data_IF_012039607186
#
_entry.id   IF_012039607186
#
_cell.length_a   1.000
_cell.length_b   1.000
_cell.length_c   1.000
_cell.angle_alpha   90.00
_cell.angle_beta   90.00
_cell.angle_gamma   90.00
#
_symmetry.space_group_name_H-M   'P 1'
#
loop_
_entity.id
_entity.type
_entity.pdbx_description
1 polymer ?
#
# COMPACT_ATOMS: atom_id res chain seq x y z
N UNK A 1 -6.09 -15.20 3.84
CA UNK A 1 -6.39 -16.34 3.80
C UNK A 1 -7.15 -16.65 2.33
N UNK A 2 -6.75 -18.34 1.98
CA UNK A 2 -7.69 -18.46 0.85
C UNK A 2 -9.00 -19.42 1.23
N UNK A 3 -10.06 -19.07 1.07
CA UNK A 3 -11.16 -20.56 1.54
C UNK A 3 -10.93 -22.00 0.27
N UNK A 4 -11.22 -22.97 0.97
CA UNK A 4 -11.21 -23.74 -0.08
C UNK A 4 -12.41 -23.63 -0.91
N UNK A 5 -12.30 -24.49 -2.17
CA UNK A 5 -12.90 -24.50 -3.57
C UNK A 5 -13.90 -25.59 -3.32
N UNK A 6 -13.77 -26.52 -2.75
CA UNK A 6 -14.58 -27.84 -2.59
C UNK A 6 -14.47 -28.34 -1.08
N UNK A 7 -15.22 -28.74 -0.86
CA UNK A 7 -15.68 -29.91 0.24
C UNK A 7 -14.59 -30.94 0.32
N UNK A 8 -13.49 -31.05 1.67
CA UNK A 8 -12.46 -32.10 1.72
C UNK A 8 -11.02 -31.15 1.29
N UNK A 9 -11.34 -29.95 0.64
CA UNK A 9 -9.94 -29.05 -0.11
C UNK A 9 -9.01 -28.73 1.03
N UNK A 10 -8.09 -28.50 1.43
CA UNK A 10 -7.12 -27.44 2.24
C UNK A 10 -7.13 -26.46 2.24
N UNK A 11 -7.60 -25.76 3.58
CA UNK A 11 -7.73 -24.42 3.47
C UNK A 11 -5.91 -23.53 3.47
N UNK A 12 -5.99 -22.52 2.76
CA UNK A 12 -4.61 -21.66 2.35
C UNK A 12 -4.40 -20.48 3.03
N UNK A 13 -3.37 -20.58 4.18
CA UNK A 13 -2.68 -19.04 4.69
C UNK A 13 -1.71 -18.65 3.75
N UNK A 14 -1.71 -17.37 2.98
CA UNK A 14 -0.80 -16.69 2.29
C UNK A 14 -0.35 -15.39 2.64
N UNK A 15 0.83 -15.51 3.00
CA UNK A 15 1.77 -14.45 2.98
C UNK A 15 2.80 -14.23 2.18
N UNK A 16 2.63 -12.41 1.94
CA UNK A 16 3.85 -11.89 1.00
C UNK A 16 4.86 -11.11 1.77
N UNK A 17 5.96 -11.13 1.27
CA UNK A 17 6.84 -10.12 2.29
C UNK A 17 7.74 -9.81 1.88
N UNK A 18 7.49 -8.21 1.69
CA UNK A 18 8.77 -7.12 1.02
C UNK A 18 10.24 -7.03 1.36
N UNK A 19 10.12 -6.92 2.92
CA UNK A 19 10.71 -6.51 3.86
C UNK A 19 11.30 -7.60 4.42
N UNK A 20 12.44 -7.54 5.56
CA UNK A 20 12.81 -8.45 6.63
C UNK A 20 12.06 -8.33 7.81
N UNK A 21 11.58 -9.74 8.08
CA UNK A 21 10.40 -9.83 9.02
C UNK A 21 10.60 -11.29 10.09
N UNK A 22 11.89 -10.87 11.06
CA UNK A 22 12.04 -11.63 11.84
C UNK A 22 11.03 -12.66 12.72
N UNK A 23 10.13 -12.36 12.60
CA UNK A 23 8.81 -12.83 13.47
C UNK A 23 7.64 -13.17 12.78
N UNK A 24 8.40 -13.03 10.82
CA UNK A 24 6.67 -13.76 10.08
C UNK A 24 6.20 -15.16 10.48
N UNK A 25 7.15 -16.10 10.67
CA UNK A 25 6.67 -17.27 11.08
C UNK A 25 6.02 -17.63 12.22
N UNK A 26 7.00 -16.79 13.54
CA UNK A 26 5.64 -16.98 14.43
C UNK A 26 4.51 -16.81 14.68
N UNK A 27 4.17 -15.56 14.29
CA UNK A 27 3.39 -14.30 13.71
C UNK A 27 2.39 -15.55 12.95
N UNK A 28 2.74 -16.41 11.83
CA UNK A 28 1.70 -16.67 10.76
C UNK A 28 1.38 -18.01 11.34
N UNK A 29 2.37 -18.79 12.41
CA UNK A 29 2.06 -19.76 13.01
C UNK A 29 1.00 -19.96 13.75
N UNK A 30 0.91 -18.67 14.67
CA UNK A 30 -0.24 -18.41 15.70
C UNK A 30 -1.08 -18.35 15.05
N UNK A 31 -0.89 -17.37 14.23
CA UNK A 31 -2.85 -17.06 13.30
C UNK A 31 -3.38 -18.62 12.49
N UNK A 32 -2.37 -19.16 12.10
CA UNK A 32 -2.88 -20.63 11.59
C UNK A 32 -3.34 -21.84 12.48
N UNK A 33 -2.80 -21.85 13.82
CA UNK A 33 -3.25 -22.43 14.60
C UNK A 33 -4.68 -22.08 15.69
N UNK A 34 -4.23 -20.87 15.78
CA UNK A 34 -5.88 -19.75 16.23
C UNK A 34 -6.94 -20.14 15.64
N UNK A 35 -6.82 -20.42 13.94
CA UNK A 35 -8.22 -20.39 13.24
C UNK A 35 -8.61 -21.34 13.22
N UNK A 36 -7.93 -22.77 12.75
CA UNK A 36 -8.02 -23.89 13.23
C UNK A 36 -8.72 -24.30 14.05
N UNK A 37 -7.89 -24.22 15.32
CA UNK A 37 -8.89 -24.19 16.55
C UNK A 37 -9.79 -23.20 16.67
N UNK A 38 -10.46 -22.46 16.66
CA UNK A 38 -11.85 -21.62 16.30
C UNK A 38 -12.32 -21.78 15.66
N UNK A 39 -12.67 -22.45 14.54
CA UNK A 39 -13.33 -22.74 13.50
C UNK A 39 -13.59 -24.83 13.78
N UNK A 40 -13.09 -25.19 14.53
CA UNK A 40 -12.46 -26.64 14.74
C UNK A 40 -12.00 -27.29 13.10
N UNK A 41 -11.50 -27.10 12.50
CA UNK A 41 -11.08 -27.30 11.00
C UNK A 41 -10.48 -28.99 10.89
N UNK A 42 -11.27 -29.48 10.16
CA UNK A 42 -11.18 -30.71 10.30
C UNK A 42 -10.58 -31.22 9.05
N UNK A 43 -10.06 -30.47 7.74
CA UNK A 43 -9.52 -30.98 6.51
C UNK A 43 -8.00 -30.65 6.90
N UNK A 44 -7.30 -30.76 5.63
CA UNK A 44 -5.96 -30.43 5.32
C UNK A 44 -5.78 -28.79 5.39
N UNK A 45 -4.35 -28.31 5.97
CA UNK A 45 -4.46 -27.00 5.77
C UNK A 45 -2.61 -26.67 4.96
N UNK A 46 -3.21 -25.76 4.57
CA UNK A 46 -1.32 -25.68 4.41
C UNK A 46 -0.95 -23.55 4.42
N UNK A 47 0.38 -23.64 4.96
CA UNK A 47 0.74 -22.02 5.04
C UNK A 47 1.52 -21.76 3.86
N UNK A 48 1.61 -20.94 3.30
CA UNK A 48 2.99 -20.62 2.06
C UNK A 48 2.71 -19.09 2.26
N UNK A 49 4.36 -18.96 2.47
CA UNK A 49 5.19 -17.82 2.31
C UNK A 49 5.38 -17.21 1.09
N UNK A 50 5.49 -16.17 0.91
CA UNK A 50 6.18 -15.45 -0.65
C UNK A 50 6.92 -14.80 -0.13
N UNK A 51 8.55 -14.83 -0.54
CA UNK A 51 9.53 -13.75 -0.22
C UNK A 51 9.78 -12.99 -1.69
N UNK A 52 10.16 -11.21 -1.53
CA UNK A 52 9.99 -11.14 -2.31
C UNK A 52 11.47 -11.65 -3.13
N UNK A 53 12.56 -11.36 -1.86
CA UNK A 53 14.00 -12.16 -2.35
C UNK A 53 14.56 -13.07 -1.12
N UNK A 54 15.27 -13.65 -1.94
CA UNK A 54 15.81 -14.74 -0.84
C UNK A 54 16.40 -14.20 0.98
N UNK A 55 17.03 -13.14 -0.03
CA UNK A 55 17.85 -12.05 1.03
C UNK A 55 17.19 -11.37 2.32
N UNK A 56 15.89 -11.24 1.53
CA UNK A 56 14.63 -10.80 2.84
C UNK A 56 14.43 -11.85 3.93
N UNK A 57 14.59 -13.35 3.50
CA UNK A 57 14.10 -14.58 4.33
C UNK A 57 15.14 -14.59 5.95
N UNK A 58 14.82 -14.24 6.74
CA UNK A 58 15.32 -14.95 8.14
C UNK A 58 15.33 -16.49 8.15
N UNK A 59 14.87 -17.25 7.39
CA UNK A 59 15.00 -19.04 7.28
C UNK A 59 13.72 -19.15 8.58
N UNK A 60 13.07 -20.48 8.17
CA UNK A 60 12.75 -20.66 8.89
C UNK A 60 12.54 -21.32 10.36
N UNK A 61 12.04 -20.96 11.82
CA UNK A 61 13.22 -21.79 12.51
C UNK A 61 12.45 -23.37 13.01
N UNK A 62 13.84 -23.96 13.14
CA UNK A 62 13.89 -25.30 13.69
C UNK A 62 12.48 -25.62 14.12
N UNK A 63 11.70 -25.08 15.08
CA UNK A 63 10.11 -25.40 15.68
C UNK A 63 9.59 -26.05 14.59
N UNK A 64 9.44 -25.68 13.87
CA UNK A 64 8.43 -25.80 12.15
C UNK A 64 9.08 -27.05 11.00
N UNK A 65 9.85 -28.09 11.61
CA UNK A 65 10.60 -28.22 10.38
C UNK A 65 9.68 -29.48 10.72
N UNK A 66 8.60 -29.76 10.96
CA UNK A 66 7.86 -30.63 11.07
C UNK A 66 6.66 -30.32 10.01
N UNK A 67 6.17 -29.24 10.18
CA UNK A 67 5.20 -28.82 8.53
C UNK A 67 6.19 -28.07 7.79
N UNK A 68 7.41 -28.10 7.27
CA UNK A 68 8.23 -27.67 6.41
C UNK A 68 8.18 -29.18 5.77
N UNK A 69 8.64 -30.25 6.31
CA UNK A 69 9.03 -31.97 6.27
C UNK A 69 7.40 -32.18 5.60
N UNK A 70 6.38 -32.00 6.14
CA UNK A 70 4.92 -32.29 5.77
C UNK A 70 4.62 -31.77 5.02
N UNK A 71 5.30 -30.57 4.14
CA UNK A 71 4.58 -29.34 3.18
C UNK A 71 3.60 -28.52 3.82
N UNK A 72 3.55 -29.04 4.82
CA UNK A 72 1.81 -27.54 5.96
C UNK A 72 2.82 -26.21 5.33
N UNK A 73 4.00 -25.73 5.29
CA UNK A 73 4.55 -25.11 5.46
C UNK A 73 5.56 -24.56 4.14
N UNK A 74 5.43 -24.14 3.23
CA UNK A 74 6.18 -23.64 1.90
C UNK A 74 6.47 -22.21 2.20
N UNK A 75 7.24 -22.29 1.53
CA UNK A 75 8.54 -21.00 1.14
C UNK A 75 8.78 -20.81 -0.37
N UNK A 76 7.83 -19.59 -1.03
CA UNK A 76 8.64 -19.39 -2.02
C UNK A 76 9.07 -18.16 -2.67
N UNK A 77 9.98 -17.91 -3.54
CA UNK A 77 10.89 -16.55 -3.83
C UNK A 77 10.51 -16.24 -5.02
N UNK A 78 10.05 -15.02 -5.11
CA UNK A 78 9.24 -14.37 -5.93
C UNK A 78 10.53 -14.16 -7.37
N UNK A 79 11.95 -13.91 -6.80
CA UNK A 79 12.74 -13.55 -7.88
C UNK A 79 12.88 -14.88 -8.67
N UNK A 80 12.92 -16.66 -7.63
CA UNK A 80 13.14 -17.16 -8.41
C UNK A 80 11.68 -18.02 -9.41
N UNK A 81 10.18 -17.32 -9.48
CA UNK A 81 9.98 -17.72 -10.28
C UNK A 81 9.62 -17.36 -12.10
N UNK A 82 10.06 -18.59 -12.66
CA UNK A 82 10.12 -18.52 -13.93
C UNK A 82 8.21 -18.40 -14.54
N UNK A 83 8.57 -16.99 -15.34
CA UNK A 83 7.37 -16.98 -16.05
C UNK A 83 5.94 -16.49 -15.34
N UNK A 84 5.52 -15.75 -15.06
CA UNK A 84 4.28 -15.47 -14.14
C UNK A 84 3.06 -15.47 -15.07
N UNK A 85 3.34 -15.22 -16.60
CA UNK A 85 2.28 -14.97 -17.49
C UNK A 85 1.13 -15.70 -17.75
N UNK A 86 1.34 -16.39 -16.78
CA UNK A 86 -0.39 -17.04 -16.43
C UNK A 86 -1.57 -16.97 -15.14
N UNK A 87 -0.66 -16.36 -14.27
CA UNK A 87 -1.16 -15.79 -13.12
C UNK A 87 -1.01 -14.38 -13.38
N UNK A 88 -2.13 -13.13 -12.65
CA UNK A 88 -2.42 -12.25 -12.78
C UNK A 88 -1.37 -11.57 -11.00
N UNK A 89 -2.52 -12.44 -10.41
CA UNK A 89 -1.87 -12.53 -8.81
C UNK A 89 -0.61 -12.49 -8.59
N UNK A 90 0.65 -13.09 -9.49
CA UNK A 90 1.80 -13.38 -9.26
C UNK A 90 2.40 -12.51 -9.84
N UNK A 91 2.21 -12.25 -11.36
CA UNK A 91 2.64 -11.14 -12.35
C UNK A 91 2.33 -9.42 -11.23
N UNK A 92 1.18 -9.08 -10.31
CA UNK A 92 1.29 -7.95 -9.98
C UNK A 92 2.20 -8.36 -8.82
N UNK A 93 2.56 -9.55 -7.92
CA UNK A 93 3.33 -9.60 -6.45
C UNK A 93 4.83 -9.36 -7.16
N UNK A 94 4.89 -9.54 -8.25
CA UNK A 94 6.55 -9.45 -9.22
C UNK A 94 6.64 -8.04 -9.27
N UNK A 95 5.88 -7.45 -9.88
CA UNK A 95 5.94 -5.81 -10.24
C UNK A 95 6.87 -5.14 -9.21
N UNK A 96 6.61 -5.37 -7.79
CA UNK A 96 6.89 -4.83 -7.01
C UNK A 96 8.85 -5.48 -6.81
N UNK A 97 9.07 -6.51 -7.02
CA UNK A 97 10.19 -7.22 -6.90
C UNK A 97 10.96 -7.05 -8.34
N UNK A 98 10.56 -6.50 -9.44
CA UNK A 98 11.01 -6.59 -10.89
C UNK A 98 11.71 -5.18 -11.19
N UNK A 99 13.20 -5.28 -11.47
CA UNK A 99 14.27 -4.62 -12.05
C UNK A 99 13.81 -3.50 -12.86
N UNK A 100 13.83 -1.81 -12.57
CA UNK A 100 13.56 -0.59 -13.28
C UNK A 100 13.59 -1.40 -14.75
N UNK A 101 14.82 -1.70 -15.05
CA UNK A 101 14.63 -2.38 -16.77
C UNK A 101 13.41 -2.88 -17.07
N UNK A 102 12.85 -3.90 -16.44
CA UNK A 102 11.81 -4.92 -17.13
C UNK A 102 10.24 -4.29 -16.63
N UNK A 103 10.16 -3.80 -16.03
CA UNK A 103 9.11 -3.09 -15.22
C UNK A 103 8.03 -2.89 -16.13
N UNK A 104 8.47 -1.66 -17.33
CA UNK A 104 7.45 -1.21 -18.34
C UNK A 104 7.23 -2.61 -19.26
N UNK A 105 7.73 -3.71 -19.85
CA UNK A 105 7.39 -5.07 -20.62
C UNK A 105 6.67 -5.81 -19.13
N UNK A 106 6.59 -5.77 -18.53
CA UNK A 106 5.83 -6.83 -17.36
C UNK A 106 4.29 -5.91 -17.42
N UNK A 107 4.51 -4.72 -17.23
CA UNK A 107 3.26 -3.72 -16.77
C UNK A 107 2.13 -4.21 -18.04
N UNK A 108 2.92 -4.10 -20.11
CA UNK A 108 2.01 -4.25 -20.83
C UNK A 108 2.36 -5.59 -20.71
N UNK A 109 2.96 -6.78 -20.08
CA UNK A 109 2.13 -8.06 -20.15
C UNK A 109 0.97 -8.55 -19.24
N UNK A 110 1.22 -7.40 -18.14
CA UNK A 110 -0.23 -7.64 -17.24
C UNK A 110 -1.47 -7.22 -17.72
N UNK A 111 -1.38 -6.00 -18.36
CA UNK A 111 -2.26 -5.30 -19.33
C UNK A 111 -3.15 -5.69 -20.37
N UNK A 112 -2.17 -6.80 -20.97
CA UNK A 112 -2.78 -7.68 -21.95
C UNK A 112 -3.18 -9.03 -21.13
N UNK A 113 -3.25 -9.45 -19.98
CA UNK A 113 -3.71 -10.57 -19.31
C UNK A 113 -4.76 -10.14 -18.20
N UNK A 114 -4.94 -8.82 -17.79
CA UNK A 114 -5.86 -8.25 -17.50
C UNK A 114 -6.53 -8.30 -18.68
N UNK A 115 -6.74 -7.72 -19.81
CA UNK A 115 -8.15 -7.08 -21.01
C UNK A 115 -8.75 -8.71 -21.31
N UNK A 116 -7.93 -9.78 -21.07
CA UNK A 116 -8.62 -10.95 -21.50
C UNK A 116 -9.49 -11.84 -20.07
N UNK A 117 -9.55 -11.01 -18.98
CA UNK A 117 -10.40 -11.26 -17.98
C UNK A 117 -11.90 -10.92 -17.92
N UNK A 118 -12.62 -11.16 -17.20
CA UNK A 118 -14.10 -11.09 -17.56
C UNK A 118 -13.95 -9.37 -17.10
N UNK A 119 -14.95 -8.37 -17.51
CA UNK A 119 -15.33 -7.07 -17.48
C UNK A 119 -14.91 -6.51 -15.58
N UNK A 120 -15.86 -7.50 -14.37
CA UNK A 120 -15.77 -7.54 -13.34
C UNK A 120 -14.47 -7.46 -12.66
N UNK A 121 -13.69 -8.71 -13.50
CA UNK A 121 -12.32 -8.75 -12.26
C UNK A 121 -10.94 -7.88 -13.24
N UNK A 122 -11.89 -7.13 -14.49
CA UNK A 122 -10.51 -6.06 -14.71
C UNK A 122 -10.12 -4.90 -13.97
N UNK A 123 -11.71 -4.58 -13.43
CA UNK A 123 -11.36 -3.18 -12.76
C UNK A 123 -10.48 -3.32 -11.75
N UNK A 124 -10.77 -4.28 -10.59
CA UNK A 124 -9.92 -4.98 -9.67
C UNK A 124 -8.10 -5.37 -9.53
N UNK A 125 -8.21 -6.00 -11.16
CA UNK A 125 -6.82 -6.10 -11.23
C UNK A 125 -5.91 -4.99 -11.72
N UNK A 126 -6.65 -3.85 -12.50
CA UNK A 126 -5.71 -3.19 -13.03
C UNK A 126 -5.88 -1.97 -11.35
N UNK A 127 -6.75 -1.89 -10.63
CA UNK A 127 -6.43 -1.51 -9.14
C UNK A 127 -5.21 -1.95 -8.52
N UNK A 128 -5.18 -3.44 -8.44
CA UNK A 128 -3.60 -3.93 -7.92
C UNK A 128 -2.51 -3.38 -8.62
N UNK A 129 -2.53 -3.43 -9.55
CA UNK A 129 -1.55 -3.14 -10.66
C UNK A 129 -1.21 -1.59 -10.20
N UNK A 130 -2.03 -0.56 -10.07
CA UNK A 130 -1.91 0.54 -9.28
C UNK A 130 -1.00 0.71 -8.24
N UNK A 131 -2.06 -0.03 -7.50
CA UNK A 131 -1.08 0.07 -5.85
C UNK A 131 0.27 -0.48 -5.93
N UNK A 132 0.57 -1.68 -7.02
CA UNK A 132 1.80 -1.96 -7.00
C UNK A 132 2.93 -1.40 -7.28
N UNK A 133 2.42 -0.38 -8.57
CA UNK A 133 2.81 0.40 -8.96
C UNK A 133 3.51 2.00 -8.23
N UNK A 134 2.63 2.48 -7.22
CA UNK A 134 2.62 3.08 -6.72
C UNK A 134 3.84 3.13 -5.29
N UNK A 135 4.04 1.80 -5.04
CA UNK A 135 4.39 1.00 -3.73
C UNK A 135 5.79 1.23 -3.68
N UNK A 136 6.02 0.56 -5.31
CA UNK A 136 7.77 0.84 -5.90
C UNK A 136 8.00 2.14 -6.38
N UNK A 137 7.13 2.71 -6.43
CA UNK A 137 7.47 3.95 -7.23
C UNK A 137 7.30 5.52 -5.91
N UNK A 138 7.68 5.49 -4.93
CA UNK A 138 7.19 6.30 -3.84
C UNK A 138 7.24 7.73 -4.12
N UNK A 139 8.32 8.10 -4.60
CA UNK A 139 9.27 9.36 -4.86
C UNK A 139 8.31 9.73 -6.45
N UNK A 140 7.89 9.20 -7.43
CA UNK A 140 7.56 9.24 -8.76
C UNK A 140 6.22 10.26 -8.69
N UNK A 141 5.92 11.47 -9.26
CA UNK A 141 4.57 11.92 -9.11
C UNK A 141 3.80 11.03 -9.70
N UNK A 142 2.23 10.75 -9.53
CA UNK A 142 1.75 10.18 -10.17
C UNK A 142 1.45 10.23 -12.07
N UNK A 143 1.61 11.68 -12.20
CA UNK A 143 1.40 11.88 -14.07
C UNK A 143 2.49 11.30 -14.50
N UNK A 144 3.33 11.29 -13.78
CA UNK A 144 4.96 10.69 -14.35
C UNK A 144 4.51 8.86 -14.59
N UNK A 145 4.32 8.23 -13.58
CA UNK A 145 3.84 7.10 -13.58
C UNK A 145 2.96 6.80 -14.73
N UNK A 146 1.30 7.14 -14.95
CA UNK A 146 0.21 7.96 -15.80
C UNK A 146 1.47 7.42 -17.42
N UNK A 147 2.13 8.47 -17.47
CA UNK A 147 2.52 8.77 -18.82
C UNK A 147 3.69 7.60 -19.28
N UNK A 148 4.63 7.19 -18.58
CA UNK A 148 5.65 6.10 -18.08
C UNK A 148 4.69 4.82 -18.71
N UNK A 149 3.53 4.33 -18.29
CA UNK A 149 3.25 3.21 -18.27
C UNK A 149 1.43 2.77 -19.41
N UNK A 150 1.33 4.22 -19.97
CA UNK A 150 0.35 4.85 -20.73
C UNK A 150 -1.03 4.04 -20.17
N UNK A 151 -0.98 4.82 -18.69
CA UNK A 151 -2.73 3.86 -17.93
C UNK A 151 -3.43 5.05 -18.13
N UNK A 152 -4.15 4.86 -19.26
CA UNK A 152 -5.54 5.84 -19.43
C UNK A 152 -6.61 5.83 -18.33
N UNK A 153 -6.63 4.36 -17.97
CA UNK A 153 -8.49 3.73 -17.09
C UNK A 153 -7.71 3.92 -15.77
N UNK A 154 -6.82 4.88 -15.11
CA UNK A 154 -6.05 5.10 -13.79
C UNK A 154 -7.26 6.04 -12.85
N UNK A 155 -7.85 7.04 -13.43
CA UNK A 155 -8.82 8.01 -13.03
C UNK A 155 -10.01 7.24 -12.66
N UNK A 156 -10.86 5.86 -12.75
CA UNK A 156 -11.76 5.42 -12.71
C UNK A 156 -11.86 4.40 -11.38
N UNK A 157 -11.10 4.12 -11.24
CA UNK A 157 -10.73 2.58 -9.89
C UNK A 157 -10.93 3.56 -8.88
N UNK A 158 -11.33 2.56 -7.62
CA UNK A 158 -11.77 3.40 -6.71
C UNK A 158 -10.34 3.70 -5.77
N UNK A 159 -9.84 2.81 -5.64
CA UNK A 159 -8.44 3.64 -5.18
C UNK A 159 -7.92 5.43 -5.65
N UNK A 160 -7.79 5.41 -6.79
CA UNK A 160 -7.66 6.81 -7.49
C UNK A 160 -8.54 7.57 -6.77
N UNK A 161 -9.48 7.37 -7.26
CA UNK A 161 -10.81 8.11 -6.13
C UNK A 161 -10.61 8.69 -4.61
N UNK A 162 -10.11 7.65 -4.33
CA UNK A 162 -9.98 7.99 -2.96
C UNK A 162 -8.87 8.31 -2.58
N UNK A 163 -7.59 8.49 -3.31
CA UNK A 163 -6.31 9.07 -2.71
C UNK A 163 -6.62 10.42 -3.23
N UNK A 164 -7.56 10.89 -4.59
CA UNK A 164 -7.47 11.82 -4.97
C UNK A 164 -8.04 12.72 -3.68
N UNK A 165 -9.45 12.03 -3.70
CA UNK A 165 -10.51 12.70 -2.88
C UNK A 165 -9.64 12.95 -1.07
N UNK A 166 -8.83 12.77 -0.40
CA UNK A 166 -8.12 12.53 -0.02
C UNK A 166 -7.47 13.46 -0.01
N UNK A 167 -6.47 13.76 -0.66
CA UNK A 167 -5.40 14.81 -1.20
C UNK A 167 -6.21 16.42 -1.28
N UNK A 168 -7.19 15.99 -2.20
CA UNK A 168 -8.01 17.91 -1.71
C UNK A 168 -8.48 17.76 -0.84
N UNK A 169 -9.22 17.33 0.56
CA UNK A 169 -9.77 17.28 1.52
C UNK A 169 -8.45 17.93 2.53
N UNK A 170 -7.28 17.09 1.82
CA UNK A 170 -6.01 17.93 2.56
C UNK A 170 -5.48 19.31 2.35
N UNK A 171 -5.54 19.47 1.21
CA UNK A 171 -5.38 20.95 0.56
C UNK A 171 -6.36 21.32 0.99
N UNK A 172 -7.75 21.61 1.00
CA UNK A 172 -8.97 22.71 1.38
C UNK A 172 -8.49 22.67 2.99
N UNK A 173 -8.13 22.11 3.68
CA UNK A 173 -7.80 22.49 5.20
C UNK A 173 -6.64 23.08 5.70
N UNK A 174 -5.60 22.14 4.69
CA UNK A 174 -4.31 23.27 5.01
C UNK A 174 -4.15 24.92 3.69
N UNK A 175 -5.71 25.33 3.13
CA UNK A 175 -5.94 26.41 2.56
C UNK A 175 -6.61 26.72 3.24
N UNK A 176 -7.73 26.30 4.04
CA UNK A 176 -8.19 27.31 4.77
C UNK A 176 -7.31 27.73 6.21
N UNK A 177 -6.59 26.73 6.87
CA UNK A 177 -5.54 27.42 8.18
C UNK A 177 -4.85 28.46 7.57
N UNK A 178 -4.06 28.17 6.35
CA UNK A 178 -3.39 29.58 5.74
C UNK A 178 -4.39 30.87 5.33
N UNK A 179 -5.26 30.34 4.99
CA UNK A 179 -6.11 32.01 4.59
C UNK A 179 -6.67 32.81 6.20
N UNK A 180 -6.45 31.96 7.28
CA UNK A 180 -7.24 32.13 8.14
C UNK A 180 -5.59 32.95 9.09
N UNK A 181 -4.48 32.58 8.72
CA UNK A 181 -3.53 33.06 9.47
C UNK A 181 -3.12 33.83 8.35
N UNK A 182 -3.41 34.26 6.92
CA UNK A 182 -3.00 35.41 6.05
C UNK A 182 -4.03 36.62 7.21
N UNK A 183 -5.01 36.32 7.31
CA UNK A 183 -6.11 37.53 7.61
C UNK A 183 -5.70 37.21 8.87
N UNK A 184 -5.41 37.11 9.58
CA UNK A 184 -4.59 37.01 11.02
C UNK A 184 -3.90 38.41 11.40
N UNK A 185 -2.92 37.95 10.50
CA UNK A 185 -1.36 38.80 10.16
C UNK A 185 -2.23 40.27 9.54
N UNK A 186 -3.36 39.94 8.11
CA UNK A 186 -3.72 41.07 7.97
C UNK A 186 -4.61 42.12 9.07
N UNK A 187 -4.90 41.46 9.94
CA UNK A 187 -6.07 41.97 11.14
C UNK A 187 -4.99 42.70 12.20
N UNK A 188 -3.92 41.94 12.52
CA UNK A 188 -2.81 42.66 13.43
C UNK A 188 -1.85 43.89 12.66
N UNK A 189 -1.97 43.74 11.29
CA UNK A 189 -1.29 44.96 10.61
C UNK A 189 -1.95 46.56 10.77
N UNK A 190 -3.44 46.15 10.86
CA UNK A 190 -3.91 47.09 10.59
C UNK A 190 -4.66 47.58 12.03
N UNK A 191 -4.33 46.96 13.03
CA UNK A 191 -4.50 47.61 13.99
C UNK A 191 -3.35 48.10 14.57
N UNK A 192 -2.26 47.94 14.01
CA UNK A 192 -0.84 48.52 14.28
C UNK A 192 -0.70 49.64 13.48
N UNK A 193 -1.80 49.53 12.35
CA UNK A 193 -1.59 50.81 11.95
C UNK A 193 -2.55 51.86 12.20
N UNK A 194 -3.49 51.93 12.72
CA UNK A 194 -4.59 52.50 13.80
C UNK A 194 -3.84 52.81 14.89
N UNK A 195 -2.56 52.50 15.70
CA UNK A 195 -1.54 52.70 16.94
C UNK A 195 -2.83 52.10 18.15
N UNK A 196 -3.25 50.59 17.61
CA UNK A 196 -3.58 49.67 19.22
C UNK A 196 -2.46 49.34 19.81
N UNK A 197 -2.24 49.52 21.20
CA UNK A 197 -1.32 48.92 21.49
C UNK A 197 -0.96 47.50 21.52
N UNK A 198 0.20 46.98 21.98
CA UNK A 198 0.41 45.18 21.62
C UNK A 198 -0.53 44.13 21.93
N UNK A 199 -0.60 44.76 23.54
CA UNK A 199 -1.37 43.50 24.19
C UNK A 199 -3.26 43.72 23.74
N UNK A 200 -3.47 44.68 23.24
CA UNK A 200 -4.72 44.60 22.66
C UNK A 200 -4.69 43.53 20.93
N UNK A 201 -3.74 43.78 20.02
CA UNK A 201 -3.56 43.37 18.98
C UNK A 201 -3.38 41.86 19.01
N UNK A 202 -2.78 41.31 20.45
CA UNK A 202 -2.21 40.38 20.65
C UNK A 202 -3.81 39.72 21.42
N UNK A 203 -4.47 40.13 22.20
CA UNK A 203 -5.62 39.64 23.10
C UNK A 203 -6.96 39.49 21.40
N UNK A 204 -6.72 40.13 20.13
CA UNK A 204 -7.73 40.41 19.08
C UNK A 204 -7.06 39.13 18.02
N UNK A 205 -5.96 38.77 17.83
CA UNK A 205 -5.43 38.31 16.84
C UNK A 205 -4.70 36.86 17.35
N UNK A 206 -4.38 36.78 18.67
CA UNK A 206 -3.94 35.78 19.32
C UNK A 206 -2.45 35.43 18.81
N UNK A 207 -2.03 35.72 18.37
CA UNK A 207 -0.28 35.97 17.75
C UNK A 207 0.18 36.54 19.18
N UNK A 208 1.48 35.72 19.45
CA UNK A 208 2.49 36.30 20.20
C UNK A 208 3.23 37.64 19.32
N UNK A 209 3.62 38.48 20.89
CA UNK A 209 4.41 39.81 20.72
C UNK A 209 5.29 39.97 19.61
N UNK A 210 6.35 38.63 19.68
CA UNK A 210 7.15 38.75 18.63
C UNK A 210 6.92 38.69 17.36
N UNK A 211 5.66 37.94 17.07
CA UNK A 211 5.23 38.29 15.58
C UNK A 211 4.34 39.20 15.50
N UNK A 212 3.87 39.91 16.32
CA UNK A 212 3.19 41.42 15.67
C UNK A 212 4.26 42.42 15.80
N UNK A 213 5.61 42.20 16.70
CA UNK A 213 6.87 43.55 16.39
C UNK A 213 7.28 43.34 15.09
N UNK A 214 7.27 41.82 14.77
CA UNK A 214 7.67 41.76 12.94
C UNK A 214 7.10 42.12 12.33
N UNK A 215 5.56 42.48 12.18
CA UNK A 215 4.40 42.47 11.18
C UNK A 215 4.75 44.44 10.33
#
# INVERSE_FOLDING_TARGET
MIAPKRDGDPIYFVEVQFQPDEHLYYRLMQEVFVFLGQNRWKYGWQAVVFWAKRSLDPGIPQCYDAEVQGGNLRVYYLEDTPDTSTSIALGLVRLVVEPTSNIENRVRQLETSVRALPVQQQRHAIELVEQALVYKFPDRPWRELEAMFGLTEWKQTRFYQEVEAEGIQKGLQQGIQQGIQQKTIEIARSCKQQGLDIETIMAITKLSREEIEAL
#
